data_IF_973529344974
#
_entry.id   IF_973529344974
#
_cell.length_a   1.000
_cell.length_b   1.000
_cell.length_c   1.000
_cell.angle_alpha   90.00
_cell.angle_beta   90.00
_cell.angle_gamma   90.00
#
_symmetry.space_group_name_H-M   'P 1'
#
loop_
_entity.id
_entity.type
_entity.pdbx_description
1 polymer ?
#
# COMPACT_ATOMS: atom_id res chain seq x y z
N UNK A 1 25.23 2.15 -31.80
CA UNK A 1 26.29 1.64 -30.84
C UNK A 1 25.63 2.54 -29.48
N UNK A 2 25.07 2.33 -28.52
CA UNK A 2 24.49 2.60 -27.36
C UNK A 2 26.18 3.10 -26.99
N UNK A 3 26.17 3.95 -26.22
CA UNK A 3 27.89 4.52 -25.30
C UNK A 3 27.61 3.39 -24.62
N UNK A 4 28.92 2.88 -24.32
CA UNK A 4 29.26 2.19 -23.01
C UNK A 4 29.06 3.18 -21.38
N UNK A 5 28.68 4.66 -21.47
CA UNK A 5 27.91 4.99 -20.15
C UNK A 5 26.49 4.48 -20.05
N UNK A 6 25.75 4.15 -21.38
CA UNK A 6 24.54 4.62 -20.55
C UNK A 6 24.87 2.91 -19.98
N UNK A 7 25.62 1.36 -20.18
CA UNK A 7 25.86 0.47 -19.28
C UNK A 7 26.48 0.40 -18.40
N UNK A 8 27.40 1.64 -18.07
CA UNK A 8 27.59 1.79 -16.79
C UNK A 8 26.89 2.42 -15.93
N UNK A 9 25.99 3.14 -15.96
CA UNK A 9 25.25 3.73 -15.08
C UNK A 9 23.86 2.80 -14.72
N UNK A 10 23.70 1.83 -15.43
CA UNK A 10 22.92 0.40 -15.00
C UNK A 10 23.70 -0.30 -13.95
N UNK A 11 24.61 0.23 -13.41
CA UNK A 11 25.38 -1.14 -11.84
C UNK A 11 26.10 0.30 -11.18
N UNK A 12 25.10 1.46 -10.79
CA UNK A 12 25.08 2.71 -9.70
C UNK A 12 24.03 2.03 -8.94
N UNK A 13 22.61 1.98 -9.19
CA UNK A 13 21.95 2.00 -8.97
C UNK A 13 21.13 0.57 -8.99
N UNK A 14 20.86 0.15 -7.01
CA UNK A 14 20.39 -1.11 -6.96
C UNK A 14 19.04 -1.00 -7.40
N UNK A 15 18.42 -1.69 -7.95
CA UNK A 15 17.00 -2.12 -8.65
C UNK A 15 16.09 -2.12 -7.27
N UNK A 16 16.28 -2.86 -5.76
CA UNK A 16 15.54 -2.65 -5.10
C UNK A 16 15.15 -1.81 -4.13
N UNK A 17 16.35 -1.08 -4.14
CA UNK A 17 16.34 0.34 -3.65
C UNK A 17 15.73 1.14 -4.53
N UNK A 18 15.62 1.59 -5.48
CA UNK A 18 14.90 2.19 -6.73
C UNK A 18 13.55 1.84 -6.60
N UNK A 19 13.05 0.23 -6.49
CA UNK A 19 11.49 0.11 -6.49
C UNK A 19 11.18 0.40 -4.97
N UNK A 20 11.71 0.35 -4.33
CA UNK A 20 11.27 1.05 -2.65
C UNK A 20 11.22 2.16 -2.71
N UNK A 21 12.21 3.02 -3.56
CA UNK A 21 11.95 4.41 -3.19
C UNK A 21 10.68 4.79 -4.55
N UNK A 22 10.40 4.32 -5.46
CA UNK A 22 9.34 4.25 -6.10
C UNK A 22 7.62 4.76 -5.40
N UNK A 23 7.88 3.03 -4.53
CA UNK A 23 6.69 2.89 -3.77
C UNK A 23 6.14 3.85 -2.93
N UNK A 24 7.39 5.08 -2.88
CA UNK A 24 6.74 6.37 -1.56
C UNK A 24 5.59 6.85 -2.37
N UNK A 25 5.74 6.78 -3.95
CA UNK A 25 4.76 7.33 -4.49
C UNK A 25 3.42 6.67 -4.62
N UNK A 26 2.26 7.21 -3.84
CA UNK A 26 1.32 6.26 -4.00
C UNK A 26 0.36 6.37 -5.20
N UNK A 27 -0.50 5.15 -5.32
CA UNK A 27 -1.22 5.05 -6.97
C UNK A 27 -2.39 4.40 -7.04
N UNK A 28 -3.62 4.72 -7.63
CA UNK A 28 -4.05 4.07 -7.42
C UNK A 28 -4.32 2.50 -8.54
N UNK A 29 -4.87 1.89 -8.58
CA UNK A 29 -4.86 0.09 -8.85
C UNK A 29 -5.85 0.46 -10.13
N UNK A 30 -4.99 -0.01 -11.38
CA UNK A 30 -5.55 -0.26 -12.59
C UNK A 30 -6.06 -1.49 -13.21
N UNK A 31 -6.90 -2.25 -13.59
CA UNK A 31 -6.66 -2.99 -14.73
C UNK A 31 -6.95 -2.69 -15.97
N UNK A 32 -5.77 -2.63 -16.74
CA UNK A 32 -5.65 -2.55 -18.42
C UNK A 32 -6.26 -3.46 -18.71
N UNK A 33 -7.19 -3.07 -19.87
CA UNK A 33 -7.96 -4.31 -20.51
C UNK A 33 -8.20 -3.99 -22.17
N UNK A 34 -8.20 -4.94 -23.32
CA UNK A 34 -7.90 -5.40 -24.28
C UNK A 34 -8.54 -6.43 -25.40
N UNK A 35 -8.94 -6.46 -26.30
CA UNK A 35 -9.02 -7.84 -27.18
C UNK A 35 -7.76 -7.84 -27.70
N UNK A 36 -7.28 -9.26 -28.19
CA UNK A 36 -6.63 -9.54 -29.09
C UNK A 36 -6.41 -9.73 -30.33
N UNK A 37 -6.10 -9.91 -31.67
CA UNK A 37 -6.54 -10.28 -32.84
C UNK A 37 -7.52 -11.53 -33.11
N UNK A 38 -7.48 -12.51 -32.26
CA UNK A 38 -7.56 -13.50 -32.21
C UNK A 38 -9.38 -13.69 -31.77
N UNK A 39 -9.79 -12.22 -30.98
CA UNK A 39 -10.80 -12.21 -30.21
C UNK A 39 -10.78 -12.67 -28.66
N UNK A 40 -9.78 -12.93 -27.85
CA UNK A 40 -9.44 -13.49 -27.07
C UNK A 40 -9.24 -11.66 -26.07
N UNK A 41 -10.18 -11.89 -24.72
CA UNK A 41 -9.81 -10.96 -23.97
C UNK A 41 -8.60 -11.17 -23.12
N UNK A 42 -7.91 -9.96 -23.02
CA UNK A 42 -6.62 -9.89 -22.42
C UNK A 42 -6.89 -8.56 -21.37
N UNK A 43 -6.44 -8.78 -20.33
CA UNK A 43 -5.93 -7.66 -19.23
C UNK A 43 -4.74 -7.89 -18.08
N UNK A 44 -4.73 -6.86 -17.85
CA UNK A 44 -3.24 -6.95 -17.22
C UNK A 44 -3.33 -5.64 -15.91
N UNK A 45 -3.03 -5.85 -14.74
CA UNK A 45 -3.26 -5.16 -13.25
C UNK A 45 -1.74 -3.83 -13.51
N UNK A 46 -2.08 -2.76 -13.37
CA UNK A 46 -0.93 -1.96 -13.65
C UNK A 46 -0.92 -0.76 -12.67
N UNK A 47 -0.25 -0.22 -12.22
CA UNK A 47 -0.31 0.97 -11.32
C UNK A 47 0.60 2.16 -11.73
N UNK A 48 0.89 2.25 -12.81
CA UNK A 48 1.95 3.16 -13.68
C UNK A 48 0.86 3.92 -14.88
N UNK A 49 0.03 3.69 -14.84
CA UNK A 49 -1.53 4.64 -15.00
C UNK A 49 -1.22 6.28 -14.63
N UNK A 50 -1.31 6.90 -15.55
CA UNK A 50 -1.16 8.43 -14.94
C UNK A 50 -2.14 9.24 -16.07
N UNK A 51 -2.38 10.37 -15.69
CA UNK A 51 -3.26 11.48 -16.96
C UNK A 51 -1.95 12.22 -17.83
N UNK A 52 -2.28 12.77 -19.08
CA UNK A 52 -1.51 13.53 -19.72
C UNK A 52 -1.56 14.72 -19.90
N UNK A 53 -2.95 14.80 -20.66
CA UNK A 53 -3.64 15.95 -21.36
C UNK A 53 -4.92 16.20 -20.93
N UNK A 54 -5.59 16.86 -21.00
CA UNK A 54 -6.76 17.45 -21.19
C UNK A 54 -7.30 17.86 -22.33
N UNK A 55 -6.65 18.72 -23.14
CA UNK A 55 -7.43 18.59 -24.81
C UNK A 55 -6.31 18.24 -25.44
N UNK A 56 -6.18 17.37 -26.33
CA UNK A 56 -7.25 16.48 -26.33
C UNK A 56 -7.05 15.69 -25.28
N UNK A 57 -8.07 14.72 -24.60
CA UNK A 57 -8.44 14.24 -23.45
C UNK A 57 -7.55 13.16 -23.91
N UNK A 58 -6.28 12.61 -22.98
CA UNK A 58 -5.11 11.52 -22.93
C UNK A 58 -4.43 11.10 -21.35
N UNK A 59 -4.24 9.87 -21.90
CA UNK A 59 -3.72 8.77 -20.48
C UNK A 59 -2.19 8.30 -21.15
N UNK A 60 -1.84 7.50 -20.03
CA UNK A 60 -0.68 7.12 -20.19
C UNK A 60 -0.60 5.60 -19.06
N UNK A 61 -0.21 4.74 -20.00
CA UNK A 61 0.32 3.17 -18.99
C UNK A 61 1.76 2.50 -19.41
N UNK A 62 2.45 2.50 -18.51
CA UNK A 62 3.23 1.50 -19.38
C UNK A 62 3.31 -0.14 -18.84
N UNK A 63 3.79 -1.15 -20.23
CA UNK A 63 3.63 -2.38 -19.70
C UNK A 63 4.64 -3.18 -20.40
N UNK A 64 5.09 -3.58 -18.92
CA UNK A 64 6.38 -4.67 -19.37
C UNK A 64 6.68 -5.18 -20.93
N UNK A 65 8.30 -5.11 -21.02
CA UNK A 65 8.25 -6.13 -22.48
C UNK A 65 8.04 -7.59 -22.83
N UNK A 66 8.26 -8.25 -21.60
CA UNK A 66 8.16 -9.83 -21.01
C UNK A 66 6.87 -10.00 -20.81
N UNK A 67 5.99 -9.24 -20.75
CA UNK A 67 4.39 -9.64 -20.57
C UNK A 67 4.11 -9.78 -21.76
N UNK A 68 3.05 -11.49 -21.32
CA UNK A 68 2.75 -12.32 -22.27
C UNK A 68 1.65 -11.39 -22.90
N UNK A 69 1.05 -10.48 -22.53
CA UNK A 69 -0.50 -9.72 -23.47
C UNK A 69 0.60 -8.32 -24.30
N UNK A 70 1.34 -8.48 -24.05
CA UNK A 70 2.19 -7.49 -25.24
C UNK A 70 2.04 -7.15 -26.77
N UNK A 71 1.72 -8.60 -27.20
CA UNK A 71 1.80 -8.76 -28.82
C UNK A 71 -0.06 -8.70 -28.81
N UNK A 72 -0.55 -8.37 -27.70
CA UNK A 72 -2.60 -7.85 -27.82
C UNK A 72 -2.66 -6.28 -27.99
N UNK A 73 -1.71 -5.67 -27.02
CA UNK A 73 -2.01 -4.45 -26.50
C UNK A 73 -1.17 -3.58 -27.81
N UNK A 74 -0.15 -4.32 -28.27
CA UNK A 74 0.40 -3.47 -29.97
C UNK A 74 -0.14 -3.77 -31.00
N UNK A 75 -1.20 -4.83 -30.65
CA UNK A 75 -1.98 -5.20 -31.99
C UNK A 75 -3.45 -4.66 -31.87
N UNK A 76 -3.75 -4.35 -30.66
CA UNK A 76 -4.79 -3.51 -30.63
C UNK A 76 -5.00 -2.35 -30.76
N UNK A 77 -6.08 -1.17 -31.58
CA UNK A 77 -6.70 -0.07 -31.80
C UNK A 77 -7.12 0.30 -30.47
N UNK A 78 -7.52 -0.09 -29.12
CA UNK A 78 -8.28 0.32 -28.45
C UNK A 78 -8.19 -0.72 -26.97
N UNK A 79 -7.79 0.46 -25.79
CA UNK A 79 -8.48 0.04 -24.54
C UNK A 79 -8.55 0.20 -23.60
N UNK A 80 -8.96 -0.40 -22.69
CA UNK A 80 -10.23 0.59 -21.47
C UNK A 80 -8.95 -0.20 -19.92
N UNK A 81 -9.29 1.46 -19.16
CA UNK A 81 -8.57 1.51 -17.95
C UNK A 81 -9.68 1.51 -17.40
N UNK A 82 -9.57 0.36 -15.91
CA UNK A 82 -10.27 -0.36 -15.20
C UNK A 82 -9.97 0.58 -13.87
N UNK A 83 -10.33 1.58 -12.81
CA UNK A 83 -9.50 1.90 -11.87
C UNK A 83 -10.17 1.06 -10.91
N UNK A 84 -9.91 0.46 -10.37
CA UNK A 84 -10.51 -0.48 -9.26
C UNK A 84 -10.41 0.03 -7.90
N UNK A 85 -11.97 -0.18 -7.58
CA UNK A 85 -12.76 0.32 -5.84
C UNK A 85 -11.25 -0.41 -5.23
N UNK A 86 -11.87 -0.26 -3.46
CA UNK A 86 -11.09 -1.06 -2.39
C UNK A 86 -11.76 -2.32 -2.47
N UNK A 87 -12.77 -2.74 -2.86
CA UNK A 87 -13.48 -4.32 -3.05
C UNK A 87 -12.77 -4.96 -3.75
N UNK A 88 -11.85 -4.51 -4.72
CA UNK A 88 -11.25 -5.48 -5.96
C UNK A 88 -9.89 -5.98 -5.77
N UNK A 89 -9.44 -6.14 -4.41
CA UNK A 89 -8.23 -6.68 -4.46
C UNK A 89 -7.69 -8.04 -5.08
N UNK A 90 -9.21 -9.08 -5.00
CA UNK A 90 -8.84 -10.03 -5.67
C UNK A 90 -8.89 -10.06 -7.01
N UNK A 91 -9.43 -8.96 -7.30
CA UNK A 91 -8.95 -8.84 -8.98
C UNK A 91 -8.15 -8.57 -9.38
N UNK A 92 -7.51 -7.17 -8.41
CA UNK A 92 -6.50 -6.71 -9.07
C UNK A 92 -4.71 -8.31 -8.88
N UNK A 93 -5.14 -9.16 -8.14
CA UNK A 93 -4.26 -10.35 -7.53
C UNK A 93 -4.52 -11.28 -9.47
N UNK A 94 -5.85 -11.66 -9.40
CA UNK A 94 -5.88 -12.38 -10.54
C UNK A 94 -4.89 -11.49 -11.81
N UNK A 95 -5.38 -10.38 -12.05
CA UNK A 95 -5.22 -9.70 -13.08
C UNK A 95 -3.55 -9.37 -13.30
N UNK A 96 -2.94 -9.35 -12.00
CA UNK A 96 -1.21 -9.46 -12.02
C UNK A 96 -0.43 -10.85 -11.95
N UNK A 97 -1.53 -11.94 -12.14
CA UNK A 97 -0.79 -13.44 -12.29
C UNK A 97 -1.05 -13.43 -13.92
N UNK A 98 0.37 -14.26 -14.11
CA UNK A 98 0.49 -14.83 -15.46
C UNK A 98 -0.22 -16.29 -15.35
N UNK A 99 -1.13 -16.15 -16.85
CA UNK A 99 -2.15 -17.47 -16.97
C UNK A 99 -3.11 -16.86 -18.31
N UNK A 100 -3.49 -17.88 -18.27
CA UNK A 100 -5.06 -17.96 -18.56
C UNK A 100 -6.19 -17.77 -18.42
N UNK A 101 -7.57 -17.51 -18.70
CA UNK A 101 -8.91 -17.22 -18.35
C UNK A 101 -9.19 -16.48 -17.03
N UNK A 102 -8.79 -15.48 -16.92
CA UNK A 102 -9.13 -14.46 -16.28
C UNK A 102 -10.36 -13.94 -15.73
N UNK A 103 -10.82 -13.94 -17.37
CA UNK A 103 -12.59 -13.62 -17.67
C UNK A 103 -13.60 -14.32 -16.78
N UNK A 104 -13.21 -15.59 -16.84
CA UNK A 104 -13.89 -16.77 -16.37
C UNK A 104 -15.18 -16.46 -15.69
N UNK A 105 -14.38 -16.15 -14.29
CA UNK A 105 -15.10 -15.41 -12.53
C UNK A 105 -15.44 -13.83 -12.82
N UNK A 106 -14.96 -12.99 -13.56
CA UNK A 106 -14.81 -11.77 -13.82
C UNK A 106 -16.52 -11.16 -14.20
N UNK A 107 -17.02 -10.57 -13.41
CA UNK A 107 -18.27 -9.27 -14.41
C UNK A 107 -17.98 -8.32 -14.85
N UNK A 108 -18.13 -8.36 -16.44
CA UNK A 108 -17.63 -7.29 -17.19
C UNK A 108 -18.86 -6.86 -18.59
N UNK A 109 -19.12 -5.81 -18.77
CA UNK A 109 -19.81 -5.83 -20.24
C UNK A 109 -18.67 -4.98 -21.20
N UNK A 110 -19.45 -5.16 -22.17
CA UNK A 110 -18.33 -4.93 -23.57
C UNK A 110 -18.25 -3.51 -23.70
N UNK A 111 -17.33 -2.70 -23.83
CA UNK A 111 -16.86 -1.35 -23.74
C UNK A 111 -17.04 -0.80 -25.60
N UNK A 112 -16.39 -0.08 -25.75
CA UNK A 112 -15.80 0.64 -26.65
C UNK A 112 -14.76 -0.58 -27.85
N UNK A 113 -15.31 -0.73 -28.70
CA UNK A 113 -14.92 -1.84 -29.58
C UNK A 113 -14.71 -3.47 -29.31
N UNK A 114 -15.62 -3.62 -28.30
CA UNK A 114 -15.69 -4.80 -27.88
C UNK A 114 -15.07 -4.95 -26.94
N UNK A 115 -13.84 -4.22 -26.35
CA UNK A 115 -13.00 -4.35 -25.14
C UNK A 115 -13.90 -4.36 -23.82
N UNK A 116 -13.53 -5.37 -23.10
CA UNK A 116 -14.19 -5.46 -21.07
C UNK A 116 -13.84 -4.55 -20.98
N UNK A 117 -14.63 -3.93 -19.96
CA UNK A 117 -15.17 -2.99 -19.13
C UNK A 117 -15.89 -3.56 -17.85
N UNK A 118 -14.72 -3.70 -17.03
CA UNK A 118 -14.86 -4.05 -15.58
C UNK A 118 -15.88 -3.88 -14.86
N UNK A 119 -17.16 -4.22 -13.87
CA UNK A 119 -17.91 -3.73 -13.06
C UNK A 119 -17.45 -3.50 -11.57
N UNK A 120 -18.13 -2.50 -10.88
CA UNK A 120 -17.81 -2.41 -9.71
C UNK A 120 -16.24 -1.44 -9.62
N UNK A 121 -15.89 -0.89 -10.40
CA UNK A 121 -14.96 -0.03 -10.52
C UNK A 121 -14.64 1.47 -10.26
N UNK A 122 -14.20 1.81 -9.85
CA UNK A 122 -14.18 3.42 -9.05
C UNK A 122 -14.05 4.37 -10.07
N UNK A 123 -13.22 4.11 -10.99
CA UNK A 123 -13.64 4.81 -12.87
C UNK A 123 -13.16 3.84 -13.99
N UNK A 124 -13.90 4.11 -14.87
CA UNK A 124 -13.24 3.61 -16.33
C UNK A 124 -13.09 4.50 -17.53
N UNK A 125 -11.70 4.49 -18.48
CA UNK A 125 -11.56 5.01 -19.15
C UNK A 125 -11.46 4.40 -20.49
N UNK A 126 -12.17 4.63 -21.11
CA UNK A 126 -12.33 3.93 -22.93
C UNK A 126 -11.34 4.63 -23.71
N UNK A 127 -10.66 4.06 -24.22
CA UNK A 127 -9.28 4.80 -24.63
C UNK A 127 -9.08 4.47 -26.36
N UNK A 128 -8.88 5.00 -27.37
CA UNK A 128 -8.12 4.72 -28.49
C UNK A 128 -6.26 4.84 -28.11
N UNK A 129 -5.83 3.81 -28.65
CA UNK A 129 -3.88 3.96 -28.52
C UNK A 129 -4.16 4.96 -29.52
N UNK A 130 -2.96 5.63 -28.89
CA UNK A 130 -2.99 6.93 -30.01
C UNK A 130 -1.18 6.68 -30.41
N UNK A 131 -0.44 6.22 -29.44
CA UNK A 131 1.06 6.02 -29.45
C UNK A 131 1.81 5.15 -28.74
N UNK A 132 2.99 4.16 -29.20
CA UNK A 132 3.44 3.41 -28.40
C UNK A 132 5.06 4.00 -28.00
N UNK A 133 5.86 4.71 -26.93
CA UNK A 133 7.06 4.90 -26.96
C UNK A 133 7.62 3.84 -26.05
N UNK A 134 8.82 3.51 -26.64
CA UNK A 134 10.27 3.27 -25.61
C UNK A 134 10.40 3.66 -24.37
N UNK A 135 10.39 2.74 -23.23
CA UNK A 135 10.61 3.21 -21.92
C UNK A 135 11.45 2.40 -21.02
N UNK A 136 12.66 2.62 -21.67
CA UNK A 136 13.82 1.16 -20.76
C UNK A 136 13.09 -0.26 -21.25
N UNK A 137 12.61 -0.96 -19.95
CA UNK A 137 12.22 -2.32 -19.96
C UNK A 137 10.62 -2.23 -20.22
N UNK A 138 10.40 -1.28 -20.77
CA UNK A 138 8.61 -1.30 -20.54
C UNK A 138 8.30 -0.39 -21.57
N UNK A 139 7.46 -0.83 -22.83
CA UNK A 139 6.13 0.18 -23.60
C UNK A 139 5.69 1.21 -23.40
N UNK A 140 5.52 2.44 -23.35
CA UNK A 140 4.56 3.34 -22.84
C UNK A 140 3.39 3.28 -23.66
N UNK A 141 2.46 3.00 -23.85
CA UNK A 141 1.45 2.97 -24.10
C UNK A 141 0.50 4.44 -23.79
N UNK A 142 -0.14 5.12 -24.55
CA UNK A 142 -0.90 6.84 -24.54
C UNK A 142 -1.92 6.27 -25.63
N UNK A 143 -3.28 6.96 -24.87
CA UNK A 143 -4.36 6.74 -25.74
C UNK A 143 -5.16 8.11 -25.53
N UNK A 144 -5.93 8.32 -25.83
CA UNK A 144 -6.74 9.38 -26.05
C UNK A 144 -8.02 8.81 -25.88
N UNK A 145 -9.00 9.64 -24.75
CA UNK A 145 -10.04 9.11 -24.03
C UNK A 145 -11.37 9.38 -25.04
N UNK A 146 -11.54 8.32 -25.08
CA UNK A 146 -13.30 8.44 -25.76
C UNK A 146 -14.33 8.39 -25.25
N UNK A 147 -14.49 7.58 -24.22
CA UNK A 147 -15.58 8.07 -23.36
C UNK A 147 -14.75 7.46 -21.31
N UNK A 148 -15.53 7.83 -20.39
CA UNK A 148 -15.26 7.59 -19.25
C UNK A 148 -16.57 7.68 -18.00
N UNK A 149 -16.24 7.28 -16.82
CA UNK A 149 -17.07 7.05 -16.29
C UNK A 149 -16.79 7.01 -14.97
N UNK A 150 -17.29 7.29 -13.53
CA UNK A 150 -16.84 7.28 -12.30
C UNK A 150 -18.12 6.87 -11.38
N UNK A 151 -18.14 5.93 -10.13
CA UNK A 151 -18.97 5.14 -9.94
C UNK A 151 -19.17 5.57 -8.26
N UNK A 152 -18.39 6.65 -8.00
CA UNK A 152 -18.61 7.06 -6.39
C UNK A 152 -17.61 6.17 -5.39
N UNK A 153 -17.39 4.65 -5.76
CA UNK A 153 -16.43 3.54 -5.24
C UNK A 153 -15.36 4.71 -4.67
N UNK A 154 -15.15 4.35 -3.60
CA UNK A 154 -13.09 4.22 -3.36
C UNK A 154 -12.29 3.40 -3.83
N UNK A 155 -11.26 4.51 -4.51
CA UNK A 155 -9.99 3.76 -5.55
C UNK A 155 -9.46 2.75 -4.76
N UNK A 156 -9.00 2.04 -4.55
CA UNK A 156 -8.02 1.09 -4.36
C UNK A 156 -6.61 1.67 -4.63
N UNK A 157 -5.63 1.69 -3.35
CA UNK A 157 -4.71 2.32 -3.58
C UNK A 157 -3.35 1.67 -3.41
N UNK A 158 -2.25 1.67 -3.90
CA UNK A 158 -1.32 0.96 -3.46
C UNK A 158 -0.06 2.17 -3.30
N UNK A 159 0.27 1.22 -1.92
CA UNK A 159 1.20 2.28 -1.40
C UNK A 159 2.13 1.65 -0.50
N UNK A 160 3.65 1.71 -0.90
CA UNK A 160 4.91 0.95 -0.66
C UNK A 160 4.74 -0.39 -0.44
N UNK A 161 4.39 -1.45 -1.48
CA UNK A 161 4.04 -2.51 -1.63
C UNK A 161 3.11 -3.55 -1.19
N UNK A 162 1.97 -2.26 -0.84
CA UNK A 162 0.81 -2.50 -0.10
C UNK A 162 -0.20 -2.19 -0.46
N UNK A 163 -1.61 -2.85 -0.82
CA UNK A 163 -2.94 -2.54 -0.61
C UNK A 163 -3.49 -0.79 0.37
N UNK A 164 -3.83 -0.13 -0.12
CA UNK A 164 -4.47 0.82 1.19
C UNK A 164 -5.83 1.34 0.70
N UNK A 165 -6.06 2.36 1.60
CA UNK A 165 -7.46 2.98 1.46
C UNK A 165 -7.02 4.34 1.27
N UNK A 166 -7.76 5.31 0.54
CA UNK A 166 -7.84 6.64 0.76
C UNK A 166 -8.46 6.86 2.17
N UNK A 167 -7.86 7.82 3.01
CA UNK A 167 -8.20 8.37 4.30
C UNK A 167 -7.93 10.28 4.24
N UNK A 168 -8.44 11.67 4.43
CA UNK A 168 -9.09 12.14 4.08
C UNK A 168 -7.74 13.81 5.04
N UNK A 169 -6.69 13.72 4.74
CA UNK A 169 -5.64 14.54 5.86
C UNK A 169 -6.33 14.76 6.85
N UNK A 170 -5.94 14.64 7.93
CA UNK A 170 -6.03 15.49 8.92
C UNK A 170 -6.36 16.68 9.25
N UNK A 171 -5.27 17.34 8.28
CA UNK A 171 -5.06 19.25 8.61
C UNK A 171 -6.43 19.48 7.86
N UNK A 172 -7.10 18.85 6.95
CA UNK A 172 -8.17 19.53 5.97
C UNK A 172 -9.46 18.79 6.66
N UNK A 173 -9.48 17.90 7.91
CA UNK A 173 -10.69 17.65 8.67
C UNK A 173 -10.85 19.58 8.48
N UNK A 174 -11.88 20.18 8.77
CA UNK A 174 -12.59 21.00 9.13
C UNK A 174 -13.16 20.82 10.19
N UNK A 175 -12.60 21.02 11.37
CA UNK A 175 -12.36 21.09 12.76
C UNK A 175 -14.12 21.96 12.52
N UNK A 176 -15.21 21.62 12.44
CA UNK A 176 -16.37 22.37 13.03
C UNK A 176 -16.22 22.51 14.32
N UNK A 177 -15.53 23.48 14.76
CA UNK A 177 -15.64 23.32 16.41
C UNK A 177 -17.47 23.80 17.01
N UNK A 178 -18.67 23.54 16.09
CA UNK A 178 -19.96 23.54 16.06
C UNK A 178 -20.00 22.03 16.31
N UNK A 179 -19.10 21.18 15.90
CA UNK A 179 -19.39 20.02 15.91
C UNK A 179 -19.88 19.10 16.87
N UNK A 180 -19.38 19.71 18.39
CA UNK A 180 -19.17 19.02 20.11
C UNK A 180 -20.98 18.89 20.45
N UNK A 181 -22.09 19.23 19.45
CA UNK A 181 -23.24 18.86 19.70
C UNK A 181 -24.15 18.55 18.53
N UNK A 182 -23.24 17.88 17.65
CA UNK A 182 -24.18 17.20 16.62
C UNK A 182 -23.63 15.90 16.91
N UNK A 183 -24.65 14.61 16.39
CA UNK A 183 -24.42 13.31 16.12
C UNK A 183 -23.22 12.66 15.76
N UNK A 184 -22.60 13.68 14.70
CA UNK A 184 -21.22 13.00 14.25
C UNK A 184 -20.23 13.33 15.47
N UNK A 185 -20.22 14.46 16.20
CA UNK A 185 -18.94 14.56 17.23
C UNK A 185 -19.37 13.78 18.27
N UNK A 186 -20.16 13.19 18.51
CA UNK A 186 -20.47 12.22 19.81
C UNK A 186 -20.42 10.61 19.37
N UNK A 187 -20.25 10.79 18.14
CA UNK A 187 -20.87 8.97 17.41
C UNK A 187 -19.18 8.57 17.51
N UNK A 188 -19.20 7.21 18.10
CA UNK A 188 -17.97 6.47 18.47
C UNK A 188 -16.78 6.71 17.57
N UNK A 189 -17.21 6.00 16.48
CA UNK A 189 -16.29 6.28 15.27
C UNK A 189 -15.16 7.61 15.19
N UNK A 190 -16.19 8.69 15.33
CA UNK A 190 -15.89 9.76 14.82
C UNK A 190 -14.34 10.26 16.28
N UNK A 191 -15.02 9.80 17.37
CA UNK A 191 -14.43 10.06 18.38
C UNK A 191 -12.73 9.00 18.58
N UNK A 192 -12.94 7.60 17.76
CA UNK A 192 -11.70 6.88 17.80
C UNK A 192 -10.88 7.80 16.78
N UNK A 193 -11.60 7.81 15.83
CA UNK A 193 -10.54 8.48 14.79
C UNK A 193 -9.80 9.25 15.28
N UNK A 194 -10.55 10.64 15.59
CA UNK A 194 -9.80 12.08 16.05
C UNK A 194 -8.67 11.67 17.16
N UNK A 195 -9.25 10.65 18.41
CA UNK A 195 -8.76 10.01 19.09
C UNK A 195 -7.03 9.49 19.12
N UNK A 196 -7.05 8.49 17.67
CA UNK A 196 -5.98 8.02 17.19
C UNK A 196 -5.14 8.85 16.24
N UNK A 197 -5.45 9.96 15.33
CA UNK A 197 -5.06 11.03 14.72
C UNK A 197 -4.29 12.02 15.82
N UNK A 198 -4.47 12.62 16.53
CA UNK A 198 -3.87 13.05 17.79
C UNK A 198 -2.79 12.05 18.45
N UNK A 199 -3.02 10.91 18.68
CA UNK A 199 -1.87 10.13 19.17
C UNK A 199 -0.78 9.79 18.20
N UNK A 200 -1.07 9.32 16.93
CA UNK A 200 -0.48 9.33 16.23
C UNK A 200 0.81 10.39 15.46
N UNK A 201 0.06 11.80 15.45
CA UNK A 201 1.13 12.81 15.11
C UNK A 201 1.56 12.95 16.07
N UNK A 202 1.29 13.27 16.94
CA UNK A 202 2.76 12.94 18.29
C UNK A 202 3.85 11.94 18.36
N UNK A 203 3.43 10.87 18.17
CA UNK A 203 4.18 9.59 17.93
C UNK A 203 5.42 9.66 17.10
N UNK A 204 4.85 9.83 15.78
CA UNK A 204 5.61 10.42 14.75
C UNK A 204 6.76 10.80 15.19
N UNK A 205 6.91 12.42 15.44
CA UNK A 205 7.18 13.14 16.01
C UNK A 205 8.75 12.28 17.34
N UNK A 206 8.44 11.51 17.40
CA UNK A 206 9.45 10.93 18.73
C UNK A 206 10.39 9.82 17.76
N UNK A 207 9.70 9.43 16.71
CA UNK A 207 10.05 7.97 15.76
C UNK A 207 11.15 8.96 14.91
N UNK A 208 10.90 10.04 14.29
CA UNK A 208 11.73 10.70 13.57
C UNK A 208 13.23 10.96 14.03
N UNK A 209 12.89 11.62 15.52
CA UNK A 209 14.50 11.99 16.05
C UNK A 209 14.99 10.81 16.23
N UNK A 210 14.32 9.55 16.52
CA UNK A 210 15.21 8.58 16.69
C UNK A 210 15.78 7.77 15.42
N UNK A 211 15.23 8.44 14.25
CA UNK A 211 15.55 7.77 12.75
C UNK A 211 14.89 6.60 12.96
N UNK A 212 13.84 6.15 13.35
CA UNK A 212 13.19 5.09 13.44
C UNK A 212 12.04 5.22 12.31
N UNK A 213 10.84 3.99 11.60
CA UNK A 213 9.69 4.25 11.22
C UNK A 213 9.08 3.10 12.42
N UNK A 214 7.31 3.62 12.25
CA UNK A 214 6.52 3.10 13.04
C UNK A 214 6.65 1.75 13.52
N UNK A 215 6.79 0.79 12.49
CA UNK A 215 6.83 -0.35 11.97
C UNK A 215 8.36 -0.94 12.75
N UNK A 216 9.59 -1.00 12.20
CA UNK A 216 10.45 -0.43 13.08
C UNK A 216 10.26 -0.77 14.63
N UNK A 217 9.69 0.02 14.72
CA UNK A 217 9.31 0.23 15.98
C UNK A 217 8.79 -0.65 16.93
N UNK A 218 7.35 -0.93 16.31
CA UNK A 218 6.72 -1.93 16.76
C UNK A 218 7.51 -3.63 16.75
N UNK A 219 8.36 -3.88 15.89
CA UNK A 219 9.07 -5.20 15.87
C UNK A 219 10.06 -5.04 16.64
N UNK A 220 10.96 -3.61 17.17
CA UNK A 220 11.38 -3.71 18.22
C UNK A 220 11.56 -3.59 19.81
N UNK A 221 9.95 -3.26 20.19
CA UNK A 221 9.00 -3.57 21.24
C UNK A 221 8.51 -5.17 21.27
N UNK A 222 8.17 -5.28 20.49
CA UNK A 222 7.37 -7.28 20.45
C UNK A 222 8.33 -8.35 20.61
N UNK A 223 9.42 -7.31 20.17
CA UNK A 223 11.33 -8.50 20.28
C UNK A 223 11.77 -8.27 21.88
N UNK A 224 11.54 -6.98 22.34
CA UNK A 224 11.99 -6.87 23.69
C UNK A 224 10.83 -7.58 24.84
N UNK A 225 9.64 -7.50 24.68
CA UNK A 225 8.61 -8.16 25.07
C UNK A 225 9.12 -9.75 25.27
N UNK A 226 9.54 -10.34 24.82
CA UNK A 226 10.07 -11.74 24.34
C UNK A 226 10.99 -12.34 24.42
N UNK A 227 11.43 -13.09 25.47
CA UNK A 227 12.86 -14.08 25.84
C UNK A 227 12.76 -14.88 24.40
N UNK A 228 12.17 -15.78 24.13
CA UNK A 228 12.38 -16.57 23.26
C UNK A 228 12.30 -16.39 21.53
N UNK A 229 12.31 -15.28 20.99
CA UNK A 229 12.16 -15.01 20.17
C UNK A 229 11.10 -15.42 19.45
N UNK A 230 10.70 -14.66 18.28
CA UNK A 230 9.36 -15.02 17.16
C UNK A 230 9.73 -14.71 15.91
N UNK A 231 9.24 -16.04 15.05
CA UNK A 231 9.43 -15.79 13.82
C UNK A 231 8.95 -14.71 12.41
N UNK A 232 9.00 -14.59 11.41
CA UNK A 232 8.93 -12.85 10.86
C UNK A 232 7.50 -13.69 10.29
N UNK A 233 6.63 -14.85 9.90
CA UNK A 233 5.54 -14.74 9.79
C UNK A 233 4.56 -14.48 11.03
N UNK A 234 4.95 -14.49 12.01
CA UNK A 234 4.07 -14.23 13.66
C UNK A 234 4.43 -12.84 13.77
N UNK A 235 5.59 -12.21 13.87
CA UNK A 235 5.70 -11.10 13.51
C UNK A 235 4.71 -9.97 12.61
N UNK A 236 4.60 -10.44 11.33
CA UNK A 236 3.47 -10.09 10.31
C UNK A 236 2.12 -10.23 11.09
N UNK A 237 1.77 -11.16 11.85
CA UNK A 237 0.73 -11.17 12.23
C UNK A 237 0.22 -10.24 13.29
N UNK A 238 1.05 -10.05 14.46
CA UNK A 238 1.66 -9.00 15.69
C UNK A 238 1.74 -8.04 15.31
N UNK A 239 1.99 -7.33 13.94
CA UNK A 239 2.63 -5.95 13.68
C UNK A 239 0.88 -5.74 12.68
N UNK A 240 0.66 -6.74 12.45
CA UNK A 240 -0.02 -6.95 11.01
C UNK A 240 0.21 -5.64 9.72
N UNK A 241 1.40 -6.61 9.30
CA UNK A 241 2.29 -5.76 8.47
C UNK A 241 2.31 -7.35 7.21
N UNK A 242 2.64 -7.25 6.13
CA UNK A 242 3.10 -8.15 5.40
C UNK A 242 4.10 -8.99 5.93
N UNK A 243 3.55 -10.40 5.06
CA UNK A 243 5.49 -11.21 5.50
C UNK A 243 6.85 -10.47 4.87
N UNK A 244 6.63 -10.37 3.76
CA UNK A 244 7.61 -9.49 2.62
C UNK A 244 8.39 -8.14 4.13
N UNK A 245 7.03 -7.33 4.29
CA UNK A 245 7.77 -6.51 5.16
C UNK A 245 8.24 -6.58 6.38
N UNK A 246 7.86 -7.94 6.94
CA UNK A 246 8.57 -8.46 7.95
C UNK A 246 9.48 -9.01 7.86
N UNK A 247 10.06 -9.37 6.86
CA UNK A 247 11.43 -10.12 6.52
C UNK A 247 12.29 -8.56 6.17
N UNK A 248 11.92 -7.54 5.51
CA UNK A 248 12.49 -6.78 5.27
C UNK A 248 13.21 -5.76 6.74
N UNK A 249 12.10 -5.29 7.30
CA UNK A 249 12.19 -4.74 8.81
C UNK A 249 13.48 -5.73 9.55
N UNK A 250 13.31 -6.75 9.30
CA UNK A 250 14.09 -7.74 10.42
C UNK A 250 15.34 -7.90 9.78
N UNK A 251 16.33 -7.82 8.14
CA UNK A 251 17.09 -7.84 7.68
C UNK A 251 17.83 -6.41 8.05
N UNK A 252 16.55 -5.31 7.78
CA UNK A 252 17.89 -4.03 8.45
C UNK A 252 17.89 -3.42 9.33
N UNK A 253 17.09 -4.19 10.63
CA UNK A 253 17.33 -4.19 11.90
C UNK A 253 18.44 -5.12 12.51
N UNK A 254 18.99 -6.55 11.70
CA UNK A 254 19.90 -7.36 11.89
C UNK A 254 21.37 -6.38 11.05
N UNK A 255 21.22 -5.70 10.10
CA UNK A 255 22.16 -4.78 9.43
C UNK A 255 22.81 -4.00 10.62
N UNK A 256 21.72 -3.08 10.92
CA UNK A 256 21.89 -2.59 12.34
C UNK A 256 22.71 -3.04 13.37
N UNK A 257 22.99 -4.50 13.41
CA UNK A 257 23.45 -4.89 14.73
C UNK A 257 22.34 -4.98 15.90
N UNK A 258 21.16 -4.23 15.69
CA UNK A 258 19.88 -4.12 16.94
C UNK A 258 18.74 -5.44 17.02
N UNK A 259 18.64 -6.92 15.97
CA UNK A 259 18.55 -8.23 16.10
C UNK A 259 19.26 -9.14 15.55
N UNK A 260 18.84 -9.89 16.19
CA UNK A 260 19.49 -11.43 16.10
C UNK A 260 18.90 -12.54 15.34
N UNK A 261 19.16 -13.72 14.70
CA UNK A 261 18.41 -14.43 14.67
C UNK A 261 19.44 -16.20 14.77
N UNK A 262 18.38 -16.76 15.43
CA UNK A 262 18.82 -18.15 16.11
C UNK A 262 17.74 -19.10 15.07
N UNK A 263 18.50 -20.12 15.03
CA UNK A 263 17.53 -21.04 14.73
C UNK A 263 16.76 -22.01 15.24
N UNK A 264 15.85 -22.04 14.94
CA UNK A 264 14.45 -22.88 15.74
C UNK A 264 14.84 -24.80 15.79
N UNK A 265 14.05 -25.28 16.61
CA UNK A 265 14.30 -27.31 16.28
C UNK A 265 13.67 -27.38 14.98
N UNK A 266 13.01 -26.82 14.28
CA UNK A 266 11.80 -27.11 12.84
C UNK A 266 12.73 -26.34 11.80
N UNK A 267 13.66 -25.87 12.41
CA UNK A 267 14.76 -25.05 11.05
C UNK A 267 13.90 -24.08 10.62
N UNK A 268 12.99 -23.08 11.45
CA UNK A 268 12.46 -21.25 11.22
C UNK A 268 13.84 -20.76 11.68
N UNK A 269 13.42 -19.48 11.52
CA UNK A 269 14.80 -18.41 12.19
C UNK A 269 13.51 -17.45 13.20
N UNK A 270 14.02 -17.93 14.10
CA UNK A 270 13.57 -17.00 14.93
C UNK A 270 14.70 -15.59 15.85
N UNK A 271 13.62 -14.91 15.64
CA UNK A 271 14.60 -13.34 16.07
C UNK A 271 14.28 -12.75 16.89
N UNK A 272 15.23 -12.29 17.80
CA UNK A 272 15.94 -11.57 19.17
C UNK A 272 16.60 -10.44 18.64
N UNK A 273 16.21 -9.44 20.42
CA UNK A 273 17.34 -8.15 20.48
C UNK A 273 18.23 -8.56 21.02
N UNK A 274 19.51 -7.88 20.15
CA UNK A 274 20.85 -8.10 20.45
C UNK A 274 21.29 -7.02 21.96
N UNK A 275 22.36 -7.23 22.73
CA UNK A 275 22.12 -6.02 23.62
C UNK A 275 22.01 -4.81 22.92
N UNK A 276 22.69 -4.55 21.87
CA UNK A 276 22.62 -3.22 20.96
C UNK A 276 21.16 -2.68 20.85
N UNK A 277 20.19 -3.55 20.57
CA UNK A 277 18.82 -3.81 20.45
C UNK A 277 18.30 -3.50 21.73
N UNK A 278 18.22 -3.71 22.63
CA UNK A 278 17.84 -3.32 23.98
C UNK A 278 18.19 -1.75 24.27
N UNK A 279 19.83 -1.60 24.26
CA UNK A 279 20.14 -0.29 24.49
C UNK A 279 19.57 1.06 23.56
N UNK A 280 19.29 0.58 22.52
CA UNK A 280 18.57 1.69 21.70
C UNK A 280 16.89 1.44 22.01
N UNK A 281 16.21 0.14 22.60
CA UNK A 281 14.90 0.42 22.82
C UNK A 281 14.42 0.75 23.94
N UNK A 282 15.18 0.76 25.30
CA UNK A 282 15.02 1.03 26.54
C UNK A 282 14.68 2.78 26.75
N UNK A 283 15.46 3.74 26.27
CA UNK A 283 15.17 5.23 26.11
C UNK A 283 13.83 5.67 25.12
N UNK A 284 13.92 4.98 24.04
CA UNK A 284 12.38 4.68 23.17
C UNK A 284 10.98 4.25 24.16
N UNK A 285 11.14 3.24 24.83
CA UNK A 285 10.14 2.81 25.48
C UNK A 285 9.87 3.82 26.64
N UNK A 286 10.78 4.52 27.08
CA UNK A 286 10.65 5.49 28.52
C UNK A 286 9.70 6.95 27.33
N UNK A 287 10.27 7.51 26.15
CA UNK A 287 9.67 8.36 25.69
C UNK A 287 8.25 8.19 25.24
N UNK A 288 7.77 7.12 24.51
CA UNK A 288 6.62 6.82 24.60
C UNK A 288 5.57 6.58 25.66
N UNK A 289 6.03 6.07 27.09
CA UNK A 289 5.44 6.04 28.09
C UNK A 289 5.34 7.61 28.70
N UNK A 290 6.07 8.72 28.47
CA UNK A 290 5.93 9.98 28.86
C UNK A 290 4.90 10.30 27.93
N UNK A 291 5.28 10.37 26.51
CA UNK A 291 4.38 10.90 25.57
C UNK A 291 2.92 10.60 26.03
N UNK A 292 2.52 8.72 26.77
CA UNK A 292 1.45 8.48 26.69
C UNK A 292 0.70 9.29 27.87
N UNK A 293 1.58 9.41 29.26
CA UNK A 293 1.49 10.04 29.98
C UNK A 293 1.02 11.33 29.96
N UNK A 294 1.59 12.13 28.72
CA UNK A 294 1.53 13.58 28.83
C UNK A 294 0.25 13.58 28.23
N UNK A 295 -0.24 12.73 27.20
CA UNK A 295 -1.81 12.93 26.24
C UNK A 295 -2.89 12.32 27.50
N UNK A 296 -2.57 12.01 28.16
CA UNK A 296 -3.34 11.40 29.24
C UNK A 296 -3.42 12.14 30.45
N UNK A 297 -2.65 13.26 30.56
CA UNK A 297 -2.66 14.23 31.80
C UNK A 297 -3.84 15.09 31.91
N UNK A 298 -4.86 15.16 30.70
CA UNK A 298 -6.36 15.34 31.29
C UNK A 298 -7.02 14.16 32.12
N UNK A 299 -6.71 13.54 32.12
CA UNK A 299 -7.67 12.14 32.72
C UNK A 299 -6.75 11.75 34.31
N UNK A 300 -7.51 11.29 35.02
CA UNK A 300 -6.96 10.51 36.05
C UNK A 300 -6.13 9.23 35.90
N UNK A 301 -5.71 8.87 36.87
CA UNK A 301 -4.89 7.44 36.64
C UNK A 301 -5.79 6.66 36.40
N UNK A 302 -7.20 6.52 37.21
CA UNK A 302 -7.94 5.57 37.05
C UNK A 302 -8.65 5.61 35.57
N UNK A 303 -9.34 6.58 35.34
CA UNK A 303 -9.60 7.08 34.05
C UNK A 303 -9.10 6.55 32.64
N UNK A 304 -7.56 7.04 32.69
CA UNK A 304 -6.75 6.31 31.96
C UNK A 304 -6.47 4.82 32.03
N UNK A 305 -6.52 4.28 32.93
CA UNK A 305 -6.66 2.63 32.96
C UNK A 305 -8.19 2.02 32.59
N UNK A 306 -8.94 2.87 32.69
CA UNK A 306 -10.24 2.26 32.33
C UNK A 306 -10.67 2.28 31.03
N UNK A 307 -9.94 3.75 30.31
CA UNK A 307 -10.21 4.02 28.38
C UNK A 307 -9.63 2.67 28.36
N UNK A 308 -8.19 2.28 28.56
CA UNK A 308 -7.25 1.38 27.81
C UNK A 308 -7.84 0.09 28.21
N UNK A 309 -8.59 -0.19 28.91
CA UNK A 309 -9.58 -1.58 29.32
C UNK A 309 -10.82 -1.75 28.01
N UNK A 310 -11.35 -0.64 28.28
CA UNK A 310 -12.75 -0.19 27.42
C UNK A 310 -12.14 -0.60 25.99
N UNK A 311 -11.15 0.20 25.63
CA UNK A 311 -10.78 -0.50 23.56
C UNK A 311 -10.31 -1.49 23.97
N UNK A 312 -9.32 -2.25 24.83
CA UNK A 312 -8.94 -3.76 24.95
C UNK A 312 -10.29 -4.89 24.43
N UNK A 313 -11.44 -4.51 25.24
CA UNK A 313 -12.53 -4.82 25.19
C UNK A 313 -13.71 -4.64 24.27
N UNK A 314 -13.24 -4.08 23.16
CA UNK A 314 -13.87 -3.48 22.06
C UNK A 314 -12.90 -3.94 20.66
N UNK A 315 -11.86 -3.80 20.94
CA UNK A 315 -11.10 -4.52 19.94
C UNK A 315 -10.95 -6.47 20.04
N UNK A 316 -11.32 -7.02 21.39
CA UNK A 316 -11.25 -8.24 21.45
C UNK A 316 -12.72 -8.94 21.26
N UNK A 317 -13.79 -7.65 21.40
CA UNK A 317 -15.15 -8.15 21.56
C UNK A 317 -15.30 -8.55 20.07
N UNK A 318 -15.63 -10.09 20.32
CA UNK A 318 -16.44 -10.51 19.23
C UNK A 318 -17.18 -9.84 17.93
N UNK A 319 -17.19 -9.43 17.01
CA UNK A 319 -18.07 -8.63 16.39
C UNK A 319 -19.35 -9.58 15.90
N UNK A 320 -20.65 -9.66 16.63
CA UNK A 320 -22.28 -10.68 15.93
C UNK A 320 -21.68 -11.03 14.40
#
# INVERSE_FOLDING_TARGET
MPSLEAAAISQVVDPRQFRRALGNFATGVTVVTTVDPAGAYIGVTASSFNSVSLKPPMILWSLDKDSLSRAAFEAASHFIVNVLSTEQVALSDAFAKRGTHKFRETDFVEGVDGVPLLTGCAATFQCRKTFIYEGGDHLILVGEVLAFAESGHEALLFYRGEYSVSRPHPRLRRTSTHASSSFVGDYLDYLLSQAAAKFQTGFESILQREHLRQHEWRVLVTLGDRDQGIGAGELALVDLISSDEADEILDQLRTRGWVAAARAPDGSNLYHLTGAGHAKLVPMQAAASAFEADLLGCFSAGEARQLKDMLKRLILGSAP
#
